data_IF_130399640115
#
_entry.id   IF_130399640115
#
_cell.length_a   1.000
_cell.length_b   1.000
_cell.length_c   1.000
_cell.angle_alpha   90.00
_cell.angle_beta   90.00
_cell.angle_gamma   90.00
#
_symmetry.space_group_name_H-M   'P 1'
#
loop_
_entity.id
_entity.type
_entity.pdbx_description
1 polymer ?
#
# COMPACT_ATOMS: atom_id res chain seq x y z
N UNK A 1 19.64 19.73 -20.71
CA UNK A 1 18.29 19.18 -20.93
C UNK A 1 18.00 18.50 -20.03
N UNK A 2 16.82 18.61 -19.12
CA UNK A 2 16.09 18.15 -18.52
C UNK A 2 15.04 17.91 -18.23
N UNK A 3 14.16 17.38 -18.78
CA UNK A 3 12.68 17.66 -19.78
C UNK A 3 11.64 18.16 -18.54
N UNK A 4 10.77 19.25 -19.06
CA UNK A 4 9.49 19.17 -18.41
C UNK A 4 8.72 18.41 -18.44
N UNK A 5 8.60 17.89 -16.97
CA UNK A 5 7.60 16.79 -16.08
C UNK A 5 7.23 17.29 -15.12
N UNK A 6 6.11 18.25 -14.64
CA UNK A 6 5.89 18.00 -13.25
C UNK A 6 5.85 17.55 -12.55
N UNK A 7 5.74 17.05 -11.50
CA UNK A 7 6.26 16.16 -10.35
C UNK A 7 4.74 15.10 -10.78
N UNK A 8 4.67 13.75 -10.84
CA UNK A 8 3.47 13.27 -11.21
C UNK A 8 2.86 12.24 -9.86
N UNK A 9 1.64 12.62 -10.03
CA UNK A 9 0.57 12.01 -9.30
C UNK A 9 0.40 10.87 -9.01
N UNK A 10 0.71 10.12 -7.94
CA UNK A 10 0.30 8.55 -7.76
C UNK A 10 -0.76 8.12 -7.02
N UNK A 11 -1.54 7.45 -7.04
CA UNK A 11 -2.42 7.14 -6.54
C UNK A 11 -2.27 5.29 -6.18
N UNK A 12 -1.58 5.06 -4.58
CA UNK A 12 -1.12 3.76 -4.38
C UNK A 12 -2.86 3.47 -3.89
N UNK A 13 -3.04 2.25 -4.23
CA UNK A 13 -4.38 1.42 -4.28
C UNK A 13 -3.98 0.34 -3.31
N UNK A 14 -4.35 0.14 -1.60
CA UNK A 14 -3.74 -1.05 -1.11
C UNK A 14 -5.30 -1.97 -0.87
N UNK A 15 -4.84 -3.18 -0.52
CA UNK A 15 -5.38 -4.61 -0.64
C UNK A 15 -5.01 -5.06 0.49
N UNK A 16 -3.99 -5.32 1.25
CA UNK A 16 -3.42 -5.57 2.01
C UNK A 16 -2.24 -6.54 1.63
N UNK A 17 -2.26 -7.74 1.72
CA UNK A 17 -0.91 -9.15 1.43
C UNK A 17 0.22 -8.80 2.17
N UNK A 18 1.44 -9.41 2.28
CA UNK A 18 2.20 -9.44 3.15
C UNK A 18 3.29 -8.43 3.66
N UNK A 19 3.37 -7.67 2.42
CA UNK A 19 3.69 -6.16 2.97
C UNK A 19 3.36 -5.79 4.17
N UNK A 20 2.01 -5.30 4.00
CA UNK A 20 1.49 -5.21 5.37
C UNK A 20 1.18 -5.95 6.23
N UNK A 21 1.90 -7.04 6.43
CA UNK A 21 1.65 -8.00 7.65
C UNK A 21 2.87 -8.26 8.69
N UNK A 22 2.70 -7.87 9.84
CA UNK A 22 3.94 -8.53 10.46
C UNK A 22 3.23 -9.41 11.82
N UNK A 23 4.43 -10.17 12.23
CA UNK A 23 4.21 -10.52 13.48
C UNK A 23 4.87 -10.02 14.82
N UNK A 24 3.66 -9.48 15.29
CA UNK A 24 3.98 -8.23 16.63
C UNK A 24 4.00 -8.97 17.81
N UNK A 25 3.33 -10.12 18.14
CA UNK A 25 3.24 -10.96 19.40
C UNK A 25 3.99 -12.72 19.35
N UNK A 26 4.45 -12.66 18.39
CA UNK A 26 5.31 -14.09 17.95
C UNK A 26 4.03 -15.36 17.56
N UNK A 27 2.61 -14.98 17.27
CA UNK A 27 1.41 -15.52 16.81
C UNK A 27 1.13 -15.73 15.76
N UNK A 28 1.85 -15.16 14.91
CA UNK A 28 2.15 -15.68 13.27
C UNK A 28 1.99 -14.15 12.73
N UNK A 29 2.27 -14.05 11.09
CA UNK A 29 2.20 -13.01 10.50
C UNK A 29 0.33 -12.85 10.37
N UNK A 30 -0.02 -11.46 10.90
CA UNK A 30 -1.35 -10.72 11.15
C UNK A 30 -1.33 -9.23 9.77
N UNK A 31 -2.44 -8.60 9.46
CA UNK A 31 -2.05 -7.49 8.97
C UNK A 31 -1.59 -6.27 10.00
N UNK A 32 -1.26 -5.52 9.96
CA UNK A 32 -0.45 -4.52 10.99
C UNK A 32 -0.27 -3.17 9.78
N UNK A 33 0.09 -3.30 9.18
CA UNK A 33 0.45 -1.80 8.49
C UNK A 33 -0.70 -1.41 7.30
N UNK A 34 -0.87 -0.16 7.80
CA UNK A 34 -1.68 0.56 6.87
C UNK A 34 -0.97 1.20 5.09
N UNK A 35 -1.46 2.00 4.18
CA UNK A 35 -0.70 2.22 3.17
C UNK A 35 0.01 3.46 3.80
N UNK A 36 -0.60 4.41 4.04
CA UNK A 36 0.24 5.59 5.11
C UNK A 36 1.47 4.88 5.50
N UNK A 37 1.50 3.88 6.68
CA UNK A 37 2.60 3.53 7.22
C UNK A 37 3.66 2.88 6.37
N UNK A 38 3.23 2.50 4.97
CA UNK A 38 4.11 1.84 3.85
C UNK A 38 5.20 2.67 3.59
N UNK A 39 4.00 4.44 3.48
CA UNK A 39 4.57 5.34 2.40
C UNK A 39 5.50 5.46 3.76
N UNK A 40 6.03 5.68 5.00
CA UNK A 40 6.67 5.89 6.11
C UNK A 40 7.85 5.51 5.70
N UNK A 41 7.83 4.33 5.23
CA UNK A 41 9.15 3.08 5.51
C UNK A 41 10.10 3.72 4.30
N UNK A 42 9.75 4.68 3.31
CA UNK A 42 10.54 4.81 1.89
C UNK A 42 10.86 6.08 2.15
N UNK A 43 12.27 6.29 2.57
CA UNK A 43 12.54 8.04 3.17
C UNK A 43 12.57 8.30 1.12
N UNK A 44 12.09 9.87 1.32
CA UNK A 44 12.82 10.28 -0.24
C UNK A 44 11.52 10.41 -0.77
N UNK A 45 10.76 9.19 -0.73
CA UNK A 45 9.26 9.11 -1.71
C UNK A 45 8.61 10.54 -2.14
N UNK A 46 8.64 11.51 -1.37
CA UNK A 46 8.07 12.70 -2.05
C UNK A 46 8.98 13.53 -3.39
N UNK A 47 10.26 12.81 -3.12
CA UNK A 47 10.96 14.01 -4.58
C UNK A 47 10.88 12.90 -5.98
N UNK A 48 10.44 12.13 -5.72
CA UNK A 48 9.77 11.13 -7.06
C UNK A 48 8.44 11.54 -7.28
N UNK A 49 7.62 11.24 -6.39
CA UNK A 49 6.15 11.72 -6.89
C UNK A 49 5.05 12.00 -5.67
N UNK A 50 4.17 13.05 -6.18
CA UNK A 50 2.98 13.23 -5.48
C UNK A 50 1.93 11.97 -5.01
N UNK A 51 1.91 11.56 -4.12
CA UNK A 51 1.34 10.09 -3.50
C UNK A 51 0.50 10.13 -2.88
N UNK A 52 -0.64 9.76 -3.12
CA UNK A 52 -1.67 9.69 -1.80
C UNK A 52 -2.20 8.30 -1.95
N UNK A 53 -2.62 7.85 -0.50
CA UNK A 53 -3.06 6.48 -0.55
C UNK A 53 -4.85 6.41 -0.86
N UNK A 54 -5.25 5.23 -1.49
CA UNK A 54 -6.70 4.64 -0.92
C UNK A 54 -6.89 3.54 -0.72
N UNK A 55 -7.37 2.99 0.44
CA UNK A 55 -7.64 1.86 1.27
C UNK A 55 -8.58 1.11 0.51
N UNK A 56 -8.37 -0.02 -0.28
CA UNK A 56 -9.17 -1.12 -0.88
C UNK A 56 -9.61 -2.07 -0.61
N UNK A 57 -8.67 -2.96 0.39
CA UNK A 57 -8.88 -3.99 1.47
C UNK A 57 -7.93 -3.90 2.59
N UNK A 58 -7.94 -4.78 3.80
CA UNK A 58 -6.72 -4.91 4.56
C UNK A 58 -7.06 -6.39 4.79
N UNK A 59 -6.75 -6.96 3.76
CA UNK A 59 -6.54 -8.88 3.87
C UNK A 59 -5.24 -9.17 3.72
N UNK A 60 -4.77 -10.42 4.75
CA UNK A 60 -3.22 -11.08 4.54
C UNK A 60 -3.77 -11.69 2.71
N UNK A 61 -2.61 -11.66 1.83
CA UNK A 61 -3.03 -12.05 0.42
C UNK A 61 -3.45 -13.26 0.29
N UNK A 62 -3.31 -14.45 1.09
CA UNK A 62 -3.47 -15.88 1.25
C UNK A 62 -4.90 -15.60 1.15
N UNK A 63 -5.63 -14.71 1.84
CA UNK A 63 -6.85 -14.69 1.95
C UNK A 63 -7.59 -13.87 1.05
N UNK A 64 -6.80 -13.83 0.07
CA UNK A 64 -7.88 -12.52 -1.44
C UNK A 64 -8.75 -13.08 -1.61
N UNK A 65 -10.13 -13.06 -2.11
CA UNK A 65 -10.87 -14.15 -2.62
C UNK A 65 -11.66 -13.06 -3.76
N UNK A 66 -12.43 -13.67 -4.85
CA UNK A 66 -13.24 -13.12 -6.02
C UNK A 66 -13.98 -11.85 -5.43
N UNK A 67 -14.56 -12.51 -4.59
CA UNK A 67 -15.99 -12.03 -4.02
C UNK A 67 -15.14 -10.63 -3.01
N UNK A 68 -14.11 -10.53 -2.73
CA UNK A 68 -13.29 -9.51 -1.87
C UNK A 68 -12.60 -8.22 -3.31
N UNK A 69 -12.44 -8.87 -4.55
CA UNK A 69 -12.09 -8.06 -5.54
C UNK A 69 -13.33 -7.65 -5.91
N UNK A 70 -14.42 -8.06 -5.81
CA UNK A 70 -15.49 -7.77 -6.97
C UNK A 70 -16.30 -6.61 -5.94
N UNK A 71 -15.90 -6.23 -4.82
CA UNK A 71 -16.22 -4.83 -3.80
C UNK A 71 -15.07 -3.81 -3.85
N UNK A 72 -13.80 -3.85 -4.87
CA UNK A 72 -12.58 -2.66 -5.12
C UNK A 72 -13.27 -2.13 -6.53
N UNK A 73 -14.36 -1.81 -7.18
CA UNK A 73 -14.69 -1.17 -7.88
C UNK A 73 -15.03 0.55 -8.04
#
# INVERSE_FOLDING_TARGET
MDGGGGMKRVVVLTTGGTISTRDVDGSGAKPALRGQDLLKEIPGLSAAADVEVAELAFVPGAFMTLQTMGQMS
#
